data_IF_225857796932
#
_entry.id   IF_225857796932
#
_cell.length_a   1.000
_cell.length_b   1.000
_cell.length_c   1.000
_cell.angle_alpha   90.00
_cell.angle_beta   90.00
_cell.angle_gamma   90.00
#
_symmetry.space_group_name_H-M   'P 1'
#
loop_
_entity.id
_entity.type
_entity.pdbx_description
1 polymer ?
#
# COMPACT_ATOMS: atom_id res chain seq x y z
N UNK A 1 -41.69 -61.66 -5.71
CA UNK A 1 -42.22 -62.12 -6.82
C UNK A 1 -43.55 -61.12 -7.08
N UNK A 2 -43.36 -60.65 -7.91
CA UNK A 2 -44.22 -61.14 -9.30
C UNK A 2 -45.86 -60.74 -9.61
N UNK A 3 -46.25 -59.95 -10.72
CA UNK A 3 -47.31 -59.59 -11.51
C UNK A 3 -48.21 -58.55 -10.97
N UNK A 4 -48.12 -57.61 -12.13
CA UNK A 4 -49.16 -57.45 -12.92
C UNK A 4 -50.59 -57.51 -12.67
N UNK A 5 -51.34 -56.51 -13.35
CA UNK A 5 -51.15 -55.19 -14.78
C UNK A 5 -52.51 -54.52 -14.88
N UNK A 6 -52.56 -53.20 -15.41
CA UNK A 6 -52.97 -53.53 -16.14
C UNK A 6 -54.39 -52.10 -15.33
N UNK A 7 -55.10 -50.61 -15.25
CA UNK A 7 -55.67 -49.90 -16.39
C UNK A 7 -56.74 -49.69 -16.26
N UNK A 8 -57.43 -48.78 -16.30
CA UNK A 8 -58.58 -47.86 -16.98
C UNK A 8 -58.90 -46.88 -16.64
N UNK A 9 -58.36 -45.55 -17.45
CA UNK A 9 -59.49 -44.61 -18.22
C UNK A 9 -59.82 -43.28 -17.44
N UNK A 10 -59.18 -42.28 -17.59
CA UNK A 10 -60.03 -41.02 -17.62
C UNK A 10 -59.82 -39.73 -18.44
N UNK A 11 -60.18 -40.21 -19.54
CA UNK A 11 -60.27 -38.74 -20.47
C UNK A 11 -60.38 -37.40 -19.99
N UNK A 12 -59.35 -36.11 -20.34
CA UNK A 12 -60.03 -34.88 -20.49
C UNK A 12 -59.07 -34.82 -21.81
N UNK A 13 -59.28 -34.94 -22.52
CA UNK A 13 -58.93 -34.02 -23.86
C UNK A 13 -58.99 -32.61 -23.91
N UNK A 14 -57.75 -31.79 -23.74
CA UNK A 14 -58.04 -29.80 -24.53
C UNK A 14 -56.73 -30.03 -24.88
N UNK A 15 -56.61 -29.73 -26.36
CA UNK A 15 -55.90 -29.82 -27.35
C UNK A 15 -54.65 -28.41 -27.17
N UNK A 16 -53.87 -28.32 -27.31
CA UNK A 16 -52.96 -27.01 -28.05
C UNK A 16 -51.78 -26.69 -27.98
N UNK A 17 -50.55 -26.84 -28.40
CA UNK A 17 -49.63 -26.48 -29.49
C UNK A 17 -48.49 -26.78 -27.96
N UNK A 18 -47.25 -27.10 -28.30
CA UNK A 18 -46.20 -26.17 -27.84
C UNK A 18 -45.41 -25.93 -29.02
N UNK A 19 -44.27 -26.04 -29.12
CA UNK A 19 -43.11 -25.29 -28.27
C UNK A 19 -42.23 -24.19 -28.28
N UNK A 20 -41.11 -23.81 -27.85
CA UNK A 20 -39.71 -23.30 -27.87
C UNK A 20 -40.40 -21.75 -27.89
N UNK A 21 -39.26 -20.91 -26.93
CA UNK A 21 -37.69 -21.66 -26.39
C UNK A 21 -37.44 -20.17 -25.50
N UNK A 22 -36.74 -20.90 -24.68
CA UNK A 22 -35.36 -20.33 -23.87
C UNK A 22 -35.46 -19.09 -23.55
N UNK A 23 -35.06 -18.57 -22.27
CA UNK A 23 -34.11 -18.20 -21.42
C UNK A 23 -34.11 -17.33 -19.91
N UNK A 24 -33.58 -18.02 -19.35
CA UNK A 24 -32.68 -17.66 -17.57
C UNK A 24 -33.63 -16.48 -16.65
N UNK A 25 -33.73 -16.76 -15.85
CA UNK A 25 -33.73 -16.28 -14.50
C UNK A 25 -33.04 -15.03 -14.36
N UNK A 26 -33.38 -14.25 -13.35
CA UNK A 26 -33.09 -13.96 -11.85
C UNK A 26 -33.33 -12.89 -10.99
N UNK A 27 -34.08 -13.44 -10.02
CA UNK A 27 -34.59 -12.78 -8.64
C UNK A 27 -33.12 -11.98 -8.34
N UNK A 28 -33.50 -10.50 -8.29
CA UNK A 28 -32.51 -9.62 -7.84
C UNK A 28 -33.47 -8.34 -6.52
N UNK A 29 -33.76 -9.57 -5.62
CA UNK A 29 -33.99 -8.62 -4.49
C UNK A 29 -32.59 -8.41 -3.51
N UNK A 30 -32.17 -6.96 -3.56
CA UNK A 30 -30.94 -6.50 -2.58
C UNK A 30 -31.08 -5.20 -2.29
N UNK A 31 -31.80 -5.18 -0.98
CA UNK A 31 -31.54 -4.54 0.07
C UNK A 31 -31.03 -3.10 -0.31
N UNK A 32 -31.41 -2.43 0.36
CA UNK A 32 -30.70 -0.82 0.20
C UNK A 32 -30.03 -0.57 1.22
N UNK A 33 -28.25 -0.97 1.49
CA UNK A 33 -27.56 -0.85 2.93
C UNK A 33 -27.34 0.75 2.57
N UNK A 34 -28.00 1.18 3.81
CA UNK A 34 -27.77 2.52 3.94
C UNK A 34 -26.38 2.27 4.84
N UNK A 35 -25.50 3.37 4.31
CA UNK A 35 -24.39 3.64 5.05
C UNK A 35 -24.18 4.82 6.18
N UNK A 36 -24.63 3.54 7.73
CA UNK A 36 -24.23 4.39 8.98
C UNK A 36 -23.00 4.95 8.98
N UNK A 37 -22.84 6.67 9.20
CA UNK A 37 -21.50 6.69 9.91
C UNK A 37 -21.68 6.96 11.38
N UNK A 38 -21.42 5.82 11.76
CA UNK A 38 -20.92 6.56 13.38
C UNK A 38 -20.32 7.01 13.56
N UNK A 39 -20.68 8.59 14.11
CA UNK A 39 -19.65 9.19 14.97
C UNK A 39 -19.72 8.73 16.29
N UNK A 40 -19.06 8.36 17.08
CA UNK A 40 -19.09 8.02 19.12
C UNK A 40 -18.38 9.70 19.26
N UNK A 41 -19.14 9.94 19.91
CA UNK A 41 -18.34 11.35 20.51
C UNK A 41 -18.63 10.26 22.08
N UNK A 42 -17.84 10.53 22.68
CA UNK A 42 -17.14 10.04 24.11
C UNK A 42 -16.98 11.54 24.64
N UNK A 43 -18.46 11.63 25.60
CA UNK A 43 -17.95 12.78 26.70
C UNK A 43 -16.94 12.16 27.79
N UNK A 44 -15.86 12.53 27.45
CA UNK A 44 -14.88 12.41 28.47
C UNK A 44 -14.86 13.45 29.64
N UNK A 45 -15.18 13.32 31.18
CA UNK A 45 -14.84 14.20 32.24
C UNK A 45 -13.43 14.42 32.22
N UNK A 46 -13.10 15.62 32.67
CA UNK A 46 -12.01 16.15 32.57
C UNK A 46 -11.12 15.54 33.31
N UNK A 47 -9.75 15.19 33.05
CA UNK A 47 -8.53 14.82 33.17
C UNK A 47 -8.00 13.71 33.33
N UNK A 48 -8.33 12.49 32.74
CA UNK A 48 -7.69 11.34 32.36
C UNK A 48 -7.34 11.36 30.72
N UNK A 49 -5.94 11.33 30.51
CA UNK A 49 -5.27 11.33 29.34
C UNK A 49 -5.33 9.91 29.37
N UNK A 50 -5.70 8.83 28.11
CA UNK A 50 -5.41 7.50 27.69
C UNK A 50 -4.21 7.56 27.14
N UNK A 51 -3.18 7.01 27.75
CA UNK A 51 -2.38 6.60 27.23
C UNK A 51 -1.71 5.35 26.24
N UNK A 52 -3.08 5.69 25.35
CA UNK A 52 -2.56 4.64 23.84
C UNK A 52 -2.44 5.43 22.58
N UNK A 53 -1.04 5.24 22.49
CA UNK A 53 -0.96 6.57 21.42
C UNK A 53 -1.45 5.32 19.87
N UNK A 54 -2.42 6.22 19.57
CA UNK A 54 -2.30 5.69 18.53
C UNK A 54 -2.21 7.53 17.46
N UNK A 55 -1.06 7.10 16.88
CA UNK A 55 -0.50 8.35 16.45
C UNK A 55 -1.29 8.35 14.79
N UNK A 56 -2.20 9.15 14.64
CA UNK A 56 -2.44 9.51 13.49
C UNK A 56 -1.52 10.55 12.88
N UNK A 57 -0.50 9.84 12.41
CA UNK A 57 0.39 10.16 11.33
C UNK A 57 0.01 10.01 9.94
N UNK A 58 -0.56 11.04 9.65
CA UNK A 58 -0.93 11.28 8.11
C UNK A 58 -0.06 10.83 7.66
N UNK A 59 -0.54 9.93 7.01
CA UNK A 59 0.33 9.42 5.47
C UNK A 59 0.85 10.34 4.68
N UNK A 60 1.50 11.11 4.91
CA UNK A 60 2.34 11.35 3.06
C UNK A 60 3.43 9.87 3.12
N UNK A 61 3.51 8.67 2.37
CA UNK A 61 3.55 9.00 0.92
C UNK A 61 3.09 8.26 -0.21
N UNK A 62 2.23 9.53 -1.25
CA UNK A 62 1.74 8.89 -1.89
C UNK A 62 3.35 8.73 -3.28
N UNK A 63 3.81 7.78 -3.14
CA UNK A 63 4.77 7.57 -4.75
C UNK A 63 3.78 7.91 -5.97
N UNK A 64 4.12 8.45 -6.34
CA UNK A 64 3.74 8.80 -7.80
C UNK A 64 3.65 7.17 -8.43
N UNK A 65 2.60 6.96 -8.88
CA UNK A 65 2.81 5.43 -9.61
C UNK A 65 3.83 4.69 -10.43
N UNK A 66 4.81 4.59 -10.15
CA UNK A 66 6.31 4.41 -10.75
C UNK A 66 6.63 3.35 -9.78
N UNK A 67 6.57 1.81 -9.56
CA UNK A 67 6.82 0.91 -8.69
C UNK A 67 8.41 0.96 -8.61
N UNK A 68 8.48 1.13 -7.26
CA UNK A 68 10.27 1.47 -6.99
C UNK A 68 10.76 0.36 -7.68
N UNK A 69 10.52 -0.96 -8.10
CA UNK A 69 11.85 -1.71 -8.94
C UNK A 69 11.67 -0.94 -10.15
N UNK A 70 10.69 -0.39 -11.01
CA UNK A 70 10.92 0.81 -12.57
C UNK A 70 11.62 1.79 -12.14
N UNK A 71 11.59 2.41 -10.93
CA UNK A 71 12.59 3.68 -11.06
C UNK A 71 14.03 3.57 -10.72
N UNK A 72 13.81 2.41 -9.84
CA UNK A 72 15.28 1.92 -9.53
C UNK A 72 16.29 1.24 -10.60
N UNK A 73 15.59 0.64 -11.62
CA UNK A 73 15.94 -0.46 -12.88
C UNK A 73 16.16 0.44 -13.86
N UNK A 74 15.19 1.15 -14.00
CA UNK A 74 15.36 2.38 -15.09
C UNK A 74 15.47 3.86 -15.30
N UNK A 75 14.79 4.31 -14.68
CA UNK A 75 14.96 5.62 -14.10
C UNK A 75 16.16 6.33 -13.98
N UNK A 76 16.77 5.52 -12.41
CA UNK A 76 18.21 5.88 -12.07
C UNK A 76 19.16 5.94 -12.94
N UNK A 77 19.43 4.64 -14.06
CA UNK A 77 20.43 4.46 -14.77
C UNK A 77 20.43 5.36 -16.15
N UNK A 78 19.20 5.44 -16.37
CA UNK A 78 19.14 5.98 -17.52
C UNK A 78 19.57 7.45 -17.61
N UNK A 79 18.95 8.20 -16.21
CA UNK A 79 19.25 9.48 -15.57
C UNK A 79 20.82 9.47 -15.95
N UNK A 80 21.96 8.41 -14.82
CA UNK A 80 23.03 8.47 -14.90
C UNK A 80 23.99 8.35 -16.50
N UNK A 81 22.91 7.91 -16.86
CA UNK A 81 23.49 7.64 -18.34
C UNK A 81 23.69 8.67 -19.71
N UNK A 82 22.68 9.64 -18.81
CA UNK A 82 22.54 10.56 -19.53
C UNK A 82 23.20 11.88 -19.21
N UNK A 83 23.39 12.22 -18.07
CA UNK A 83 24.38 12.62 -17.15
C UNK A 83 25.74 12.95 -17.77
N UNK A 84 25.93 11.20 -17.80
CA UNK A 84 27.99 11.05 -18.15
C UNK A 84 27.75 11.66 -19.53
N UNK A 85 26.92 11.43 -20.30
CA UNK A 85 26.67 11.36 -21.74
C UNK A 85 26.91 12.75 -22.04
N UNK A 86 25.80 13.39 -21.53
CA UNK A 86 25.99 14.58 -21.28
C UNK A 86 27.68 15.72 -21.17
N UNK A 87 27.95 14.83 -19.93
CA UNK A 87 29.43 15.71 -19.53
C UNK A 87 30.31 15.51 -20.93
N UNK A 88 30.35 14.04 -21.21
CA UNK A 88 31.50 13.89 -22.12
C UNK A 88 31.26 14.75 -23.29
N UNK A 89 30.12 14.68 -23.84
CA UNK A 89 29.70 15.60 -25.06
C UNK A 89 30.34 17.36 -24.62
N UNK A 90 30.07 17.87 -23.66
CA UNK A 90 30.61 19.22 -23.05
C UNK A 90 32.19 19.20 -23.18
N UNK A 91 33.17 18.25 -23.71
CA UNK A 91 34.40 18.61 -24.01
C UNK A 91 34.74 18.69 -25.53
N UNK A 92 33.72 18.94 -26.38
CA UNK A 92 33.59 18.82 -27.49
C UNK A 92 33.08 20.02 -28.13
N UNK A 93 33.67 21.01 -28.27
CA UNK A 93 32.97 22.42 -28.79
C UNK A 93 31.91 23.08 -30.02
N UNK A 94 32.07 21.91 -30.87
CA UNK A 94 31.27 21.26 -32.18
C UNK A 94 29.67 21.14 -31.08
N UNK A 95 29.57 20.61 -30.27
CA UNK A 95 28.68 19.55 -29.78
C UNK A 95 27.90 20.00 -28.42
N UNK A 96 28.38 21.28 -27.95
CA UNK A 96 27.51 22.23 -26.89
C UNK A 96 26.50 22.30 -27.27
N UNK A 97 25.87 22.72 -28.25
CA UNK A 97 23.90 22.53 -28.13
C UNK A 97 23.55 21.50 -27.95
N UNK A 98 23.63 20.31 -28.46
CA UNK A 98 23.71 18.74 -27.99
C UNK A 98 23.89 18.66 -26.41
N UNK A 99 25.21 18.64 -26.22
CA UNK A 99 25.46 18.88 -25.23
C UNK A 99 24.06 19.53 -24.15
N UNK A 100 24.16 20.60 -24.27
CA UNK A 100 23.16 21.20 -23.47
C UNK A 100 21.49 20.54 -23.14
N UNK A 101 20.91 19.98 -24.41
CA UNK A 101 19.87 19.62 -25.05
C UNK A 101 19.49 17.95 -23.80
N UNK A 102 20.72 17.36 -24.28
CA UNK A 102 20.98 16.17 -23.10
C UNK A 102 20.56 16.37 -21.47
N UNK A 103 21.22 17.48 -20.93
CA UNK A 103 21.88 17.92 -19.47
C UNK A 103 20.54 18.45 -19.12
N UNK A 104 19.68 18.96 -20.20
CA UNK A 104 18.78 19.57 -19.66
C UNK A 104 17.74 18.60 -19.56
N UNK A 105 17.53 17.56 -20.50
CA UNK A 105 16.15 16.13 -21.04
C UNK A 105 16.79 15.55 -19.72
N UNK A 106 18.27 15.53 -18.89
CA UNK A 106 18.33 14.44 -18.05
C UNK A 106 17.89 15.13 -16.68
N UNK A 107 17.74 16.41 -16.35
CA UNK A 107 17.18 17.28 -15.55
C UNK A 107 16.03 17.35 -15.12
N UNK A 108 15.45 17.17 -16.25
CA UNK A 108 13.63 17.09 -16.47
C UNK A 108 12.95 15.97 -16.71
N UNK A 109 13.90 14.51 -16.41
CA UNK A 109 13.74 13.47 -15.83
C UNK A 109 13.57 13.07 -14.49
N UNK A 110 14.79 13.46 -13.85
CA UNK A 110 14.98 13.61 -12.88
C UNK A 110 14.63 14.42 -12.11
N UNK A 111 14.18 15.84 -12.01
CA UNK A 111 14.06 16.66 -11.25
C UNK A 111 12.49 16.87 -11.42
N UNK A 112 12.10 17.00 -12.69
CA UNK A 112 10.36 17.05 -12.77
C UNK A 112 9.39 16.61 -11.72
N UNK A 113 9.42 15.14 -11.69
CA UNK A 113 9.11 14.62 -10.18
C UNK A 113 9.25 15.18 -9.18
N UNK A 114 10.42 15.58 -8.74
CA UNK A 114 10.96 15.92 -7.70
C UNK A 114 9.88 17.72 -7.57
N UNK A 115 9.69 18.45 -8.67
CA UNK A 115 9.16 20.11 -9.00
C UNK A 115 7.44 19.45 -8.50
N UNK A 116 7.59 18.44 -9.55
CA UNK A 116 6.03 18.41 -9.62
C UNK A 116 5.03 18.35 -7.75
N UNK A 117 6.15 17.31 -7.21
CA UNK A 117 5.77 16.72 -5.47
C UNK A 117 6.10 18.37 -4.70
N UNK A 118 6.97 19.41 -5.07
CA UNK A 118 7.20 20.34 -4.42
C UNK A 118 5.67 21.56 -4.17
N UNK A 119 5.13 21.47 -5.95
CA UNK A 119 4.39 21.63 -5.85
C UNK A 119 3.52 21.75 -5.35
N UNK A 120 2.62 20.77 -5.66
CA UNK A 120 1.59 19.77 -4.81
C UNK A 120 1.51 20.05 -2.93
N UNK A 121 2.88 20.06 -2.52
CA UNK A 121 3.50 19.99 -1.52
C UNK A 121 3.22 21.81 -0.84
N UNK A 122 3.21 22.39 -1.44
CA UNK A 122 3.72 24.10 -1.09
C UNK A 122 2.43 24.43 -1.35
N UNK A 123 1.20 23.87 -1.96
CA UNK A 123 -0.07 24.54 -2.43
C UNK A 123 -0.65 24.04 -1.03
N UNK A 124 -0.49 22.98 -0.20
CA UNK A 124 -1.20 22.45 1.15
C UNK A 124 -0.59 22.56 2.26
N UNK A 125 0.17 23.60 2.09
CA UNK A 125 0.93 24.77 3.63
C UNK A 125 1.96 23.58 4.14
N UNK A 126 2.63 22.37 3.73
CA UNK A 126 3.44 22.09 4.32
C UNK A 126 4.41 21.93 3.30
N UNK A 127 5.89 22.20 4.36
CA UNK A 127 7.24 22.70 3.75
C UNK A 127 7.88 21.16 3.93
N UNK A 128 8.29 20.19 2.68
CA UNK A 128 9.07 19.23 3.10
C UNK A 128 10.77 19.61 2.20
N UNK A 129 11.12 18.41 2.47
CA UNK A 129 12.77 18.83 1.47
C UNK A 129 12.95 19.39 -0.08
N UNK A 130 11.64 18.55 -0.72
CA UNK A 130 11.36 18.78 -1.99
C UNK A 130 11.28 19.84 -2.16
N UNK A 131 10.87 21.36 -1.53
CA UNK A 131 10.60 22.03 -1.93
C UNK A 131 12.01 23.15 -2.11
N UNK A 132 12.81 23.01 -1.19
CA UNK A 132 14.15 23.35 -1.14
C UNK A 132 14.87 23.03 -2.30
N UNK A 133 14.54 21.39 -2.53
CA UNK A 133 15.52 20.55 -3.78
C UNK A 133 14.96 21.63 -5.30
N UNK A 134 13.35 21.60 -5.61
CA UNK A 134 12.79 22.48 -6.68
C UNK A 134 13.22 23.50 -6.97
N UNK A 135 13.67 24.32 -5.65
CA UNK A 135 14.16 25.89 -5.75
C UNK A 135 15.22 25.71 -6.37
N UNK A 136 16.18 25.04 -5.83
CA UNK A 136 17.90 24.68 -6.32
C UNK A 136 18.01 24.30 -7.95
N UNK A 137 16.92 23.29 -8.44
CA UNK A 137 16.88 22.86 -9.37
C UNK A 137 16.55 24.19 -10.50
N UNK A 138 15.68 24.52 -10.43
CA UNK A 138 15.05 26.02 -10.87
C UNK A 138 15.97 26.69 -11.18
N UNK A 139 17.06 27.00 -9.95
CA UNK A 139 17.69 27.72 -10.05
C UNK A 139 19.12 27.71 -10.69
N UNK A 140 19.72 26.07 -10.79
CA UNK A 140 20.84 25.27 -11.44
C UNK A 140 20.43 25.87 -13.19
N UNK A 141 18.93 25.49 -13.49
CA UNK A 141 18.58 25.53 -14.74
C UNK A 141 18.56 26.43 -15.17
N UNK A 142 17.99 28.40 -14.57
CA UNK A 142 18.08 29.43 -14.78
C UNK A 142 20.03 29.87 -15.33
N UNK A 143 20.44 29.23 -14.52
CA UNK A 143 22.02 29.45 -14.37
C UNK A 143 22.58 28.71 -15.64
N UNK A 144 21.63 28.13 -16.49
CA UNK A 144 22.45 26.67 -17.18
C UNK A 144 23.38 25.59 -17.03
N UNK A 145 23.22 25.53 -15.59
CA UNK A 145 24.00 25.02 -15.30
C UNK A 145 22.89 23.04 -15.02
N UNK A 146 22.80 22.89 -16.30
CA UNK A 146 21.79 21.53 -16.68
C UNK A 146 22.54 20.25 -15.61
N UNK A 147 23.74 19.78 -16.02
CA UNK A 147 23.86 19.16 -15.30
C UNK A 147 23.89 18.93 -14.16
N UNK A 148 24.27 19.55 -13.44
CA UNK A 148 24.28 20.15 -11.72
C UNK A 148 23.04 20.20 -11.47
N UNK A 149 22.15 20.89 -12.08
CA UNK A 149 20.29 20.44 -12.05
C UNK A 149 19.85 19.14 -11.57
N UNK A 150 20.61 17.97 -12.94
CA UNK A 150 20.49 16.50 -12.94
C UNK A 150 21.07 15.93 -11.92
N UNK A 151 22.46 16.58 -11.77
CA UNK A 151 23.12 15.44 -10.37
C UNK A 151 22.25 15.22 -9.39
N UNK A 152 22.24 17.07 -8.24
CA UNK A 152 21.16 17.21 -7.34
C UNK A 152 19.59 16.33 -7.36
N UNK A 153 19.01 16.60 -8.67
CA UNK A 153 18.01 15.51 -8.51
C UNK A 153 17.93 13.76 -8.37
N UNK A 154 19.03 13.60 -8.93
CA UNK A 154 19.69 12.45 -8.53
C UNK A 154 19.75 12.15 -7.40
N UNK A 155 20.23 12.71 -6.62
CA UNK A 155 21.27 12.13 -5.45
C UNK A 155 20.01 12.51 -4.76
N UNK A 156 18.84 13.39 -4.60
CA UNK A 156 17.57 13.23 -3.47
C UNK A 156 17.09 11.98 -4.45
N UNK A 157 16.62 11.54 -5.39
CA UNK A 157 16.08 10.47 -5.46
C UNK A 157 16.92 9.23 -5.16
N UNK A 158 17.83 9.03 -5.35
CA UNK A 158 18.59 7.98 -4.25
C UNK A 158 18.42 8.19 -2.96
N UNK A 159 18.09 9.16 -2.43
CA UNK A 159 18.07 9.31 -0.67
C UNK A 159 16.57 8.84 -0.78
N UNK A 160 15.33 9.49 -1.32
CA UNK A 160 14.22 8.99 -1.22
C UNK A 160 13.96 7.48 -1.27
N UNK A 161 14.89 6.27 -2.28
CA UNK A 161 14.52 4.81 -2.40
C UNK A 161 15.41 4.60 -0.96
N UNK A 162 16.45 5.15 -0.64
CA UNK A 162 16.50 4.37 0.57
C UNK A 162 16.09 4.57 1.99
N UNK A 163 15.36 5.91 1.79
CA UNK A 163 14.39 6.28 2.71
C UNK A 163 12.76 5.07 2.86
N UNK A 164 12.37 4.63 1.71
CA UNK A 164 11.57 3.61 1.68
C UNK A 164 11.90 2.39 1.74
N UNK A 165 13.03 1.96 1.72
CA UNK A 165 13.61 0.52 1.96
C UNK A 165 13.79 0.88 3.79
N UNK A 166 14.00 1.77 4.17
CA UNK A 166 14.55 1.81 5.45
C UNK A 166 13.40 1.63 6.33
N UNK A 167 12.18 2.09 5.80
CA UNK A 167 11.06 2.35 6.34
C UNK A 167 10.19 0.54 5.84
N UNK A 168 10.26 0.14 4.70
CA UNK A 168 9.66 -1.14 4.68
C UNK A 168 10.27 -2.00 5.65
N UNK A 169 11.61 -2.06 5.92
CA UNK A 169 12.72 -3.31 6.30
C UNK A 169 12.10 -2.83 7.85
N UNK A 170 11.71 -1.21 8.72
CA UNK A 170 11.52 -1.01 9.98
C UNK A 170 10.02 -1.67 10.35
N UNK A 171 9.21 -1.50 9.30
CA UNK A 171 8.02 -2.46 9.07
C UNK A 171 7.93 -3.49 9.64
N UNK A 172 8.56 -4.30 8.46
CA UNK A 172 8.47 -5.65 8.37
C UNK A 172 9.09 -6.64 9.86
N UNK A 173 10.06 -5.74 10.13
CA UNK A 173 10.73 -6.07 11.39
C UNK A 173 9.85 -6.04 12.78
N UNK A 174 8.94 -4.68 12.66
CA UNK A 174 7.96 -4.83 13.71
C UNK A 174 6.99 -5.85 13.77
N UNK A 175 6.30 -6.02 12.59
CA UNK A 175 5.20 -7.39 11.82
C UNK A 175 5.61 -8.49 12.33
N UNK A 176 7.32 -8.95 12.32
CA UNK A 176 7.79 -10.10 12.79
C UNK A 176 8.20 -10.10 14.27
N UNK A 177 7.93 -8.98 14.55
CA UNK A 177 7.68 -9.02 16.25
C UNK A 177 6.46 -9.76 16.54
N UNK A 178 5.21 -8.57 16.33
CA UNK A 178 4.02 -9.66 16.02
C UNK A 178 3.49 -10.63 16.02
N UNK A 179 4.04 -11.26 14.86
CA UNK A 179 3.73 -12.89 14.43
C UNK A 179 4.52 -13.62 15.43
N UNK A 180 5.91 -13.15 16.48
CA UNK A 180 6.15 -14.18 17.07
C UNK A 180 5.23 -14.06 18.84
N UNK A 181 3.92 -13.29 18.87
CA UNK A 181 3.03 -13.67 19.89
C UNK A 181 2.34 -15.04 19.57
N UNK A 182 1.94 -15.82 20.55
CA UNK A 182 1.25 -16.67 20.17
C UNK A 182 -0.47 -17.03 20.34
N UNK A 183 -0.55 -17.10 19.35
CA UNK A 183 -1.63 -17.57 18.92
C UNK A 183 -2.73 -18.30 20.01
N UNK A 184 -2.49 -19.36 20.41
CA UNK A 184 -3.15 -20.66 21.07
C UNK A 184 -2.09 -20.32 22.74
N UNK A 185 -2.93 -20.26 23.97
CA UNK A 185 -1.87 -20.64 25.26
C UNK A 185 -2.81 -21.87 25.66
N UNK A 186 -2.42 -22.53 26.47
CA UNK A 186 -2.81 -23.92 27.51
C UNK A 186 -3.25 -23.79 28.75
N UNK A 187 -4.08 -23.57 29.23
CA UNK A 187 -4.52 -23.46 30.63
C UNK A 187 -4.77 -24.72 31.45
N UNK A 188 -4.58 -24.79 32.38
CA UNK A 188 -5.26 -25.65 33.27
C UNK A 188 -7.01 -25.15 34.03
N UNK A 189 -8.09 -25.83 33.58
CA UNK A 189 -9.61 -25.77 34.44
C UNK A 189 -9.95 -26.81 34.54
N UNK A 190 -10.65 -26.84 35.40
CA UNK A 190 -11.54 -28.15 36.07
C UNK A 190 -10.05 -29.43 35.79
N UNK A 191 -9.31 -29.60 36.17
CA UNK A 191 -8.03 -30.44 36.74
C UNK A 191 -7.72 -30.93 35.06
N UNK A 192 -8.04 -30.26 34.32
CA UNK A 192 -8.10 -30.99 32.49
C UNK A 192 -7.22 -29.45 31.96
N UNK A 193 -6.50 -29.99 30.62
CA UNK A 193 -5.75 -29.00 30.06
C UNK A 193 -6.58 -29.23 28.71
N UNK A 194 -6.90 -27.75 28.63
CA UNK A 194 -7.48 -26.99 27.45
C UNK A 194 -6.20 -25.76 27.15
N UNK A 195 -6.44 -26.31 25.36
CA UNK A 195 -5.86 -25.20 24.52
C UNK A 195 -6.92 -23.50 24.25
N UNK A 196 -6.60 -22.62 24.90
CA UNK A 196 -7.65 -21.57 24.59
C UNK A 196 -7.03 -20.62 23.55
N UNK A 197 -7.79 -19.84 22.56
CA UNK A 197 -6.67 -18.52 21.65
C UNK A 197 -6.50 -17.59 23.07
N UNK A 198 -5.27 -17.17 22.65
CA UNK A 198 -4.49 -15.73 23.62
C UNK A 198 -5.24 -15.04 23.75
N UNK A 199 -6.24 -14.56 22.94
CA UNK A 199 -7.58 -13.69 23.29
C UNK A 199 -8.53 -13.85 24.49
N UNK A 200 -8.35 -15.15 24.80
CA UNK A 200 -9.66 -15.40 25.48
C UNK A 200 -9.36 -15.88 26.85
N UNK A 201 -7.28 -15.64 27.23
CA UNK A 201 -6.86 -16.00 28.77
C UNK A 201 -7.67 -14.60 29.76
N UNK A 202 -7.80 -14.79 30.77
CA UNK A 202 -8.03 -14.55 32.34
C UNK A 202 -7.13 -14.52 33.25
N UNK A 203 -7.73 -13.27 33.84
CA UNK A 203 -6.55 -12.88 35.06
C UNK A 203 -6.85 -13.83 36.15
N UNK A 204 -5.62 -14.91 36.64
CA UNK A 204 -5.93 -16.04 37.44
C UNK A 204 -6.01 -17.34 36.42
N UNK A 205 -6.14 -17.67 35.22
CA UNK A 205 -5.74 -18.92 34.81
C UNK A 205 -4.26 -19.31 35.27
N UNK A 206 -4.05 -20.80 35.40
CA UNK A 206 -3.00 -21.25 35.49
C UNK A 206 -2.54 -21.85 34.01
N UNK A 207 -1.85 -21.26 33.78
CA UNK A 207 -0.92 -21.53 32.29
C UNK A 207 -0.21 -22.67 32.72
N UNK A 208 0.00 -23.33 31.20
CA UNK A 208 0.95 -24.88 31.48
C UNK A 208 1.47 -24.76 30.30
N UNK A 209 2.97 -24.26 30.32
CA UNK A 209 3.76 -24.30 28.93
C UNK A 209 5.08 -25.54 29.08
N UNK A 210 4.81 -26.46 27.85
CA UNK A 210 5.94 -27.24 27.52
C UNK A 210 7.77 -26.83 27.28
N UNK A 211 8.34 -27.40 27.19
CA UNK A 211 9.57 -27.10 26.74
C UNK A 211 10.02 -26.54 25.58
N UNK A 212 9.80 -24.92 25.34
CA UNK A 212 9.93 -25.23 23.57
C UNK A 212 8.92 -24.14 23.49
N UNK A 213 7.60 -23.84 24.56
CA UNK A 213 6.50 -23.35 23.73
C UNK A 213 6.32 -22.21 24.47
N UNK A 214 6.05 -21.04 23.74
CA UNK A 214 6.02 -19.63 23.96
C UNK A 214 5.01 -19.14 25.03
N UNK A 215 5.40 -18.70 26.11
CA UNK A 215 4.55 -17.88 26.97
C UNK A 215 3.59 -17.38 26.46
N UNK A 216 1.95 -16.93 26.64
CA UNK A 216 0.90 -15.90 26.19
C UNK A 216 0.47 -15.40 26.68
N UNK A 217 0.75 -15.11 28.06
CA UNK A 217 0.68 -13.75 28.79
C UNK A 217 1.57 -13.97 29.99
N UNK A 218 1.24 -12.31 30.82
CA UNK A 218 2.18 -12.10 31.87
C UNK A 218 1.35 -11.22 32.78
#
# INVERSE_FOLDING_TARGET
MSDTTHSSIGESQVAGAAPHEHDHEHDHAHDHGHDHSHSHSHDMPDGIACACGHDHGEGGHSHSGVGLNFQLTVVVPLTVALIILASILYQFPALLGLARGLGLLAAVISGGPIIYSAAKGMSKGHTNVNELVAASIIGAIALGWFIEAGAVALILQIGALIEQVAAESARNAVLALQNLAPVHARVRRNNADVVIGAEQLRVGDVLVVQPGERIAGD
#
